data_IF_306347311358
#
_entry.id   IF_306347311358
#
_cell.length_a   1.000
_cell.length_b   1.000
_cell.length_c   1.000
_cell.angle_alpha   90.00
_cell.angle_beta   90.00
_cell.angle_gamma   90.00
#
_symmetry.space_group_name_H-M   'P 1'
#
loop_
_entity.id
_entity.type
_entity.pdbx_description
1 polymer ?
#
# COMPACT_ATOMS: atom_id res chain seq x y z
N UNK A 1 -24.25 70.10 -10.22
CA UNK A 1 -24.13 68.88 -10.72
C UNK A 1 -22.57 68.33 -11.51
N UNK A 2 -22.01 67.09 -10.75
CA UNK A 2 -21.15 66.61 -11.62
C UNK A 2 -20.96 65.38 -11.40
N UNK A 3 -20.89 64.63 -12.48
CA UNK A 3 -20.85 63.19 -12.84
C UNK A 3 -20.44 62.26 -12.38
N UNK A 4 -20.69 61.53 -11.25
CA UNK A 4 -20.45 60.45 -10.80
C UNK A 4 -20.25 59.12 -11.89
N UNK A 5 -19.63 59.36 -12.68
CA UNK A 5 -19.13 58.16 -13.48
C UNK A 5 -19.22 56.86 -13.06
N UNK A 6 -19.99 55.65 -13.72
CA UNK A 6 -20.43 54.21 -13.23
C UNK A 6 -19.16 54.21 -13.63
N UNK A 7 -18.46 54.15 -12.68
CA UNK A 7 -17.01 52.70 -12.99
C UNK A 7 -17.54 52.13 -12.78
N UNK A 8 -16.99 51.36 -14.18
CA UNK A 8 -17.93 49.76 -14.26
C UNK A 8 -16.59 49.04 -13.93
N UNK A 9 -16.94 47.45 -13.91
CA UNK A 9 -15.76 46.40 -13.17
C UNK A 9 -14.55 46.79 -13.50
N UNK A 10 -13.53 47.29 -12.66
CA UNK A 10 -12.42 47.33 -13.36
C UNK A 10 -11.61 45.86 -13.70
N UNK A 11 -10.43 45.72 -14.29
CA UNK A 11 -9.82 44.47 -14.65
C UNK A 11 -9.10 44.10 -13.31
N UNK A 12 -8.69 44.67 -12.09
CA UNK A 12 -8.46 44.70 -11.08
C UNK A 12 -9.92 43.52 -10.09
N UNK A 13 -10.84 44.72 -10.33
CA UNK A 13 -12.28 43.80 -9.81
C UNK A 13 -12.37 41.97 -10.04
N UNK A 14 -12.31 42.03 -11.43
CA UNK A 14 -12.17 40.64 -12.24
C UNK A 14 -10.78 39.59 -11.89
N UNK A 15 -10.23 40.30 -11.41
CA UNK A 15 -8.91 39.62 -11.14
C UNK A 15 -8.98 39.16 -9.85
N UNK A 16 -9.58 39.77 -9.04
CA UNK A 16 -10.34 39.27 -7.58
C UNK A 16 -11.02 38.54 -7.70
N UNK A 17 -12.02 38.78 -8.08
CA UNK A 17 -13.25 37.61 -8.33
C UNK A 17 -12.71 35.96 -8.96
N UNK A 18 -11.99 36.21 -10.07
CA UNK A 18 -11.33 34.72 -10.48
C UNK A 18 -10.83 34.29 -9.22
N UNK A 19 -9.77 34.87 -8.60
CA UNK A 19 -8.62 34.13 -7.47
C UNK A 19 -9.59 33.51 -6.18
N UNK A 20 -10.71 34.85 -6.58
CA UNK A 20 -11.65 34.06 -5.13
C UNK A 20 -12.14 33.00 -5.80
N UNK A 21 -12.69 32.68 -6.78
CA UNK A 21 -13.45 31.16 -7.59
C UNK A 21 -12.40 30.09 -7.63
N UNK A 22 -11.39 30.59 -8.15
CA UNK A 22 -10.36 29.27 -8.26
C UNK A 22 -9.34 29.48 -6.62
N UNK A 23 -9.56 30.54 -5.58
CA UNK A 23 -9.13 29.56 -4.71
C UNK A 23 -10.39 28.96 -3.30
N UNK A 24 -9.47 27.65 -3.71
CA UNK A 24 -10.64 26.36 -2.61
C UNK A 24 -10.80 27.26 -1.31
N UNK A 25 -11.71 28.13 -1.33
CA UNK A 25 -12.19 28.32 0.25
C UNK A 25 -11.95 27.37 1.05
N UNK A 26 -11.01 27.59 2.31
CA UNK A 26 -10.79 26.13 3.13
C UNK A 26 -12.02 27.06 4.01
N UNK A 27 -13.06 25.86 4.20
CA UNK A 27 -14.60 26.10 5.01
C UNK A 27 -14.12 26.50 6.25
N UNK A 28 -13.89 28.15 6.62
CA UNK A 28 -13.95 28.57 7.62
C UNK A 28 -14.32 28.27 8.61
N UNK A 29 -15.37 26.99 9.03
CA UNK A 29 -15.80 26.73 9.73
C UNK A 29 -15.29 25.47 10.70
N UNK A 30 -14.34 25.15 9.45
CA UNK A 30 -12.94 24.12 10.09
C UNK A 30 -12.07 24.48 11.37
N UNK A 31 -12.31 25.77 11.51
CA UNK A 31 -11.32 26.62 12.40
C UNK A 31 -12.26 26.49 13.31
N UNK A 32 -13.32 26.72 13.18
CA UNK A 32 -14.06 27.56 14.98
C UNK A 32 -14.73 26.49 15.78
N UNK A 33 -14.62 24.92 15.23
CA UNK A 33 -14.69 23.49 15.88
C UNK A 33 -14.13 23.54 17.01
N UNK A 34 -14.42 23.54 18.56
CA UNK A 34 -13.76 23.17 19.44
C UNK A 34 -12.07 22.16 19.44
N UNK A 35 -11.08 22.44 19.64
CA UNK A 35 -10.10 21.80 19.46
C UNK A 35 -10.32 20.34 20.29
N UNK A 36 -10.60 19.20 19.64
CA UNK A 36 -10.80 17.63 19.91
C UNK A 36 -9.40 16.85 20.67
N UNK A 37 -9.05 16.79 21.71
CA UNK A 37 -7.96 16.12 22.09
C UNK A 37 -8.06 14.17 21.21
N UNK A 38 -7.49 14.52 20.20
CA UNK A 38 -7.40 12.87 19.73
C UNK A 38 -6.64 11.90 20.13
N UNK A 39 -7.03 10.85 20.70
CA UNK A 39 -6.13 9.62 21.70
C UNK A 39 -5.25 9.32 21.00
N UNK A 40 -4.15 9.14 21.51
CA UNK A 40 -3.23 9.03 21.32
C UNK A 40 -2.86 7.31 20.82
N UNK A 41 -3.78 6.27 21.05
CA UNK A 41 -4.09 5.04 19.91
C UNK A 41 -4.22 5.26 19.00
N UNK A 42 -5.75 6.53 18.97
CA UNK A 42 -6.29 6.37 17.50
C UNK A 42 -4.72 7.13 16.45
N UNK A 43 -4.05 7.87 16.85
CA UNK A 43 -3.00 8.36 15.78
C UNK A 43 -2.05 7.25 15.62
N UNK A 44 -1.31 6.58 16.49
CA UNK A 44 -0.86 5.24 16.48
C UNK A 44 -1.45 4.50 15.26
N UNK A 45 -2.39 4.07 15.85
CA UNK A 45 -3.59 3.43 14.83
C UNK A 45 -3.59 3.48 13.53
N UNK A 46 -3.80 4.36 13.18
CA UNK A 46 -3.94 5.41 11.67
C UNK A 46 -2.33 5.12 11.04
N UNK A 47 -0.82 5.93 12.11
CA UNK A 47 0.12 5.73 11.99
C UNK A 47 0.94 4.34 11.03
N UNK A 48 0.24 3.35 11.84
CA UNK A 48 0.33 2.11 11.37
C UNK A 48 0.18 1.85 9.81
N UNK A 49 1.47 1.93 9.01
CA UNK A 49 1.58 1.16 7.72
C UNK A 49 1.50 -0.11 7.54
N UNK A 50 1.75 -1.03 8.46
CA UNK A 50 1.23 -2.57 8.54
C UNK A 50 0.08 -2.66 9.49
N UNK A 51 -1.04 -3.19 8.42
CA UNK A 51 -2.59 -3.63 9.00
C UNK A 51 -1.93 -5.27 9.93
N UNK A 52 -2.13 -5.17 11.10
CA UNK A 52 -2.10 -6.58 11.82
C UNK A 52 -2.61 -7.47 11.89
N UNK A 53 -4.06 -7.06 11.28
CA UNK A 53 -5.46 -7.58 11.45
C UNK A 53 -5.45 -8.50 9.70
N UNK A 54 -5.63 -7.91 9.14
CA UNK A 54 -5.64 -8.19 7.40
C UNK A 54 -4.44 -9.04 6.97
N UNK A 55 -2.80 -8.74 7.74
CA UNK A 55 -1.68 -9.16 7.27
C UNK A 55 -0.81 -8.21 6.51
N UNK A 56 -1.64 -6.99 6.00
CA UNK A 56 -0.91 -6.11 4.47
C UNK A 56 -0.49 -5.26 5.03
N UNK A 57 0.33 -4.32 4.13
CA UNK A 57 0.94 -2.84 4.46
C UNK A 57 -0.42 -2.25 3.46
N UNK A 58 -0.37 -1.03 3.84
CA UNK A 58 -1.76 -0.16 3.25
C UNK A 58 -0.60 0.25 1.99
N UNK A 59 0.27 0.39 1.97
CA UNK A 59 1.31 0.90 0.80
C UNK A 59 0.71 -0.46 -0.03
N UNK A 60 0.21 -0.17 -1.08
CA UNK A 60 0.58 -1.29 -2.11
C UNK A 60 1.44 -1.79 -2.71
N UNK A 61 2.63 -0.32 -3.20
CA UNK A 61 3.89 -0.69 -3.58
C UNK A 61 4.64 -1.57 -2.19
N UNK A 62 4.32 -1.09 -1.59
CA UNK A 62 5.26 -2.23 -0.30
C UNK A 62 4.88 -3.26 -0.54
N UNK A 63 3.65 -3.96 -0.11
CA UNK A 63 2.38 -5.01 -0.04
C UNK A 63 2.83 -6.06 -1.18
N UNK A 64 3.00 -5.17 -2.91
CA UNK A 64 3.29 -6.03 -3.33
C UNK A 64 5.22 -6.86 -3.51
N UNK A 65 6.09 -6.01 -3.15
CA UNK A 65 7.35 -6.29 -2.89
C UNK A 65 7.78 -7.43 -1.86
N UNK A 66 6.59 -7.25 -0.76
CA UNK A 66 6.63 -7.94 -0.16
C UNK A 66 6.17 -9.30 -0.02
N UNK A 67 5.00 -9.65 -0.47
CA UNK A 67 4.17 -10.55 -1.53
C UNK A 67 5.44 -11.72 -2.60
N UNK A 68 6.24 -10.13 -3.46
CA UNK A 68 6.96 -10.98 -4.12
C UNK A 68 8.12 -11.64 -3.67
N UNK A 69 8.74 -10.85 -2.63
CA UNK A 69 9.65 -12.10 -1.48
C UNK A 69 9.43 -12.57 -0.58
N UNK A 70 8.13 -13.03 -0.29
CA UNK A 70 7.74 -14.39 0.33
C UNK A 70 7.44 -15.31 -0.15
N UNK A 71 7.09 -15.12 -1.54
CA UNK A 71 6.79 -16.28 -2.65
C UNK A 71 8.21 -16.77 -3.24
N UNK A 72 9.40 -16.28 -3.68
CA UNK A 72 10.70 -16.34 -3.34
C UNK A 72 11.08 -17.26 -2.45
N UNK A 73 11.17 -16.65 -1.71
CA UNK A 73 11.63 -17.01 -0.08
C UNK A 73 11.00 -18.83 0.10
N UNK A 74 9.63 -19.08 0.08
CA UNK A 74 9.06 -19.65 -0.19
C UNK A 74 9.05 -20.65 -0.78
N UNK A 75 9.10 -20.35 -1.99
CA UNK A 75 9.97 -21.46 -2.95
C UNK A 75 11.48 -21.62 -2.97
N UNK A 76 12.41 -21.10 -2.47
CA UNK A 76 13.71 -21.51 -2.22
C UNK A 76 13.62 -22.15 -0.96
N UNK A 77 12.74 -22.27 0.44
CA UNK A 77 12.85 -22.60 1.10
C UNK A 77 12.15 -24.22 1.34
N UNK A 78 11.34 -24.71 0.12
CA UNK A 78 11.27 -25.70 -0.30
C UNK A 78 12.01 -26.57 -1.10
N UNK A 79 12.62 -25.88 -2.07
CA UNK A 79 13.94 -26.36 -3.15
C UNK A 79 15.08 -27.16 -2.14
N UNK A 80 15.14 -26.35 -1.10
CA UNK A 80 15.99 -26.57 -0.02
C UNK A 80 15.68 -27.72 0.84
N UNK A 81 14.94 -27.79 0.97
CA UNK A 81 13.65 -29.13 2.31
C UNK A 81 14.05 -30.54 0.99
N UNK A 82 13.40 -30.07 -0.20
CA UNK A 82 13.49 -31.14 -1.26
C UNK A 82 14.90 -31.76 -1.39
N UNK A 83 15.95 -31.04 -1.55
CA UNK A 83 17.05 -31.59 -1.79
C UNK A 83 17.80 -32.40 -0.32
N UNK A 84 17.24 -31.77 0.77
CA UNK A 84 17.45 -32.46 1.95
C UNK A 84 16.51 -33.95 1.89
N UNK A 85 15.86 -34.01 1.96
CA UNK A 85 15.10 -35.14 1.72
C UNK A 85 15.11 -35.99 0.63
N UNK A 86 15.93 -35.64 -0.52
CA UNK A 86 16.57 -36.45 -1.53
C UNK A 86 17.53 -37.13 -1.22
N UNK A 87 18.75 -36.39 -0.50
CA UNK A 87 19.90 -36.53 0.03
C UNK A 87 19.69 -37.23 1.20
N UNK A 88 18.50 -37.98 1.98
CA UNK A 88 18.85 -38.29 3.39
C UNK A 88 17.67 -39.63 3.83
N UNK A 89 16.77 -39.30 2.48
CA UNK A 89 15.39 -40.64 2.12
C UNK A 89 16.37 -41.96 1.89
N UNK A 90 15.77 -42.46 1.18
CA UNK A 90 15.79 -43.71 0.72
C UNK A 90 15.57 -43.90 -0.50
N UNK A 91 16.45 -44.38 -1.58
CA UNK A 91 16.52 -43.84 -3.07
C UNK A 91 15.50 -45.06 -3.49
N UNK A 92 15.24 -45.85 -3.49
CA UNK A 92 14.34 -46.47 -3.74
C UNK A 92 13.08 -47.37 -2.68
N UNK A 93 11.74 -47.84 -3.65
CA UNK A 93 10.54 -48.36 -3.00
C UNK A 93 11.50 -49.85 -1.98
N UNK A 94 11.17 -49.63 -0.90
CA UNK A 94 11.49 -51.11 -0.11
C UNK A 94 10.80 -52.31 -0.76
N UNK A 95 9.59 -52.34 -0.99
CA UNK A 95 8.78 -52.81 -1.40
C UNK A 95 9.06 -53.62 -2.67
N UNK A 96 9.26 -52.39 -4.18
CA UNK A 96 8.51 -52.66 -5.48
C UNK A 96 10.24 -52.96 -5.58
N UNK A 97 11.46 -52.60 -4.87
CA UNK A 97 12.78 -52.11 -5.20
C UNK A 97 12.86 -51.15 -6.30
N UNK A 98 11.83 -50.53 -6.68
CA UNK A 98 12.08 -49.34 -8.42
C UNK A 98 12.66 -48.01 -7.29
N UNK A 99 13.19 -47.54 -8.42
CA UNK A 99 13.87 -46.36 -7.87
C UNK A 99 13.21 -45.03 -8.21
N UNK A 100 12.80 -44.52 -7.08
CA UNK A 100 12.16 -42.97 -7.22
C UNK A 100 12.17 -41.95 -8.12
N UNK A 101 12.85 -42.18 -8.84
CA UNK A 101 13.73 -40.84 -8.99
C UNK A 101 13.91 -41.49 -10.90
N UNK A 102 13.38 -42.49 -11.15
CA UNK A 102 13.65 -43.49 -12.49
C UNK A 102 12.40 -42.81 -13.17
N UNK A 103 10.91 -42.87 -12.66
CA UNK A 103 10.15 -42.00 -13.29
C UNK A 103 9.85 -40.27 -13.82
N UNK A 104 11.29 -39.87 -13.83
CA UNK A 104 11.13 -38.68 -13.58
C UNK A 104 12.55 -38.32 -14.57
N UNK A 105 13.06 -38.78 -14.74
CA UNK A 105 14.23 -39.36 -15.80
C UNK A 105 14.97 -40.18 -16.10
N UNK A 106 14.05 -41.21 -16.92
CA UNK A 106 14.39 -42.41 -17.28
C UNK A 106 15.42 -42.26 -18.64
N UNK A 107 16.54 -43.38 -18.69
CA UNK A 107 17.48 -43.05 -18.87
C UNK A 107 17.69 -43.12 -20.39
#
# INVERSE_FOLDING_TARGET
GGPTELAGPTWGSELKAYERERRHEVNPELLRRPPRCLDKGTIAHAEREYDTVLQRYRDDGREVQMRSFEEKERAAHLNRAMDIQIRREQKFNLVTHEGRLDSIAPP
#
